data_IF_777486388479
#
_entry.id   IF_777486388479
#
_cell.length_a   1.000
_cell.length_b   1.000
_cell.length_c   1.000
_cell.angle_alpha   90.00
_cell.angle_beta   90.00
_cell.angle_gamma   90.00
#
_symmetry.space_group_name_H-M   'P 1'
#
loop_
_entity.id
_entity.type
_entity.pdbx_description
1 polymer ?
#
# COMPACT_ATOMS: atom_id res chain seq x y z
N UNK A 1 -12.85 -8.51 -13.21
CA UNK A 1 -14.12 -7.56 -12.81
C UNK A 1 -13.50 -7.20 -11.61
N UNK A 2 -12.91 -7.51 -10.06
CA UNK A 2 -12.40 -7.05 -9.35
C UNK A 2 -11.06 -6.25 -9.44
N UNK A 3 -9.98 -7.22 -9.86
CA UNK A 3 -9.25 -6.36 -10.27
C UNK A 3 -9.02 -4.98 -11.07
N UNK A 4 -9.96 -4.76 -11.83
CA UNK A 4 -10.64 -4.31 -12.74
C UNK A 4 -11.16 -3.10 -12.14
N UNK A 5 -11.64 -2.93 -10.97
CA UNK A 5 -12.15 -1.92 -10.18
C UNK A 5 -10.91 -1.39 -9.72
N UNK A 6 -10.12 -2.24 -8.91
CA UNK A 6 -8.84 -1.32 -8.22
C UNK A 6 -7.94 -0.86 -8.97
N UNK A 7 -7.54 -1.40 -10.40
CA UNK A 7 -6.48 -1.11 -11.53
C UNK A 7 -7.63 1.07 -11.80
N UNK A 8 -9.10 0.59 -11.84
CA UNK A 8 -9.85 2.14 -12.00
C UNK A 8 -9.78 2.98 -10.92
N UNK A 9 -9.62 2.44 -10.18
CA UNK A 9 -9.68 3.52 -8.56
C UNK A 9 -8.58 4.09 -8.64
N UNK A 10 -7.31 3.07 -9.08
CA UNK A 10 -5.98 3.78 -9.01
C UNK A 10 -5.37 4.64 -10.24
N UNK A 11 -6.39 4.03 -11.00
CA UNK A 11 -6.05 5.75 -12.24
C UNK A 11 -6.59 6.87 -11.99
N UNK A 12 -7.35 7.33 -11.25
CA UNK A 12 -8.55 8.20 -10.72
C UNK A 12 -7.65 8.94 -9.67
N UNK A 13 -6.53 8.30 -9.20
CA UNK A 13 -5.43 8.89 -7.74
C UNK A 13 -5.76 8.20 -7.18
N UNK A 14 -6.62 7.05 -6.51
CA UNK A 14 -7.09 6.49 -5.19
C UNK A 14 -6.17 5.83 -4.92
N UNK A 15 -5.19 5.99 -3.42
CA UNK A 15 -4.40 5.10 -2.90
C UNK A 15 -4.97 3.67 -2.77
N UNK A 16 -4.32 2.70 -3.15
CA UNK A 16 -4.77 1.33 -2.56
C UNK A 16 -3.48 0.32 -2.23
N UNK A 17 -4.09 0.10 -0.78
CA UNK A 17 -2.73 -0.35 -0.11
C UNK A 17 -3.00 -1.53 0.64
N UNK A 18 -2.20 -2.74 0.36
CA UNK A 18 -2.49 -4.54 0.53
C UNK A 18 -1.99 -4.19 2.03
N UNK A 19 -2.48 -5.66 2.52
CA UNK A 19 -2.54 -5.57 3.49
C UNK A 19 -2.70 -7.19 4.56
N UNK A 20 -1.97 -7.68 5.16
CA UNK A 20 -2.60 -8.98 5.69
C UNK A 20 -3.25 -8.36 6.67
N UNK A 21 -4.46 -10.24 6.86
CA UNK A 21 -5.68 -10.40 7.55
C UNK A 21 -5.12 -10.32 8.94
N UNK A 22 -3.84 -11.86 8.63
CA UNK A 22 -3.01 -11.92 10.01
C UNK A 22 -2.48 -11.14 10.70
N UNK A 23 -2.53 -11.77 11.96
CA UNK A 23 -2.35 -10.78 13.41
C UNK A 23 -0.43 -10.74 13.00
N UNK A 24 0.03 -11.40 12.51
CA UNK A 24 1.50 -10.82 12.19
C UNK A 24 2.06 -11.38 10.59
N UNK A 25 2.91 -10.98 10.38
CA UNK A 25 3.70 -11.52 9.14
C UNK A 25 3.40 -9.81 8.27
N UNK A 26 4.24 -10.43 7.00
CA UNK A 26 4.74 -9.41 6.07
C UNK A 26 4.28 -9.57 4.75
N UNK A 27 3.20 -8.37 3.90
CA UNK A 27 3.00 -8.65 2.62
C UNK A 27 4.04 -8.35 1.68
N UNK A 28 3.65 -10.08 0.87
CA UNK A 28 4.92 -10.36 -0.29
C UNK A 28 4.50 -10.30 -1.48
N UNK A 29 4.00 -9.17 -2.21
CA UNK A 29 3.34 -8.96 -3.91
C UNK A 29 4.13 -9.41 -4.99
N UNK A 30 5.55 -9.91 -4.50
CA UNK A 30 6.24 -10.57 -5.69
C UNK A 30 6.54 -12.03 -5.78
N UNK A 31 6.13 -12.42 -4.65
CA UNK A 31 5.98 -14.11 -4.48
C UNK A 31 4.73 -14.82 -5.07
N UNK A 32 3.85 -14.44 -5.20
CA UNK A 32 2.51 -15.53 -6.10
C UNK A 32 1.80 -14.25 -7.45
N UNK A 33 1.45 -15.48 -7.35
CA UNK A 33 0.59 -14.40 -9.46
C UNK A 33 -0.46 -13.58 -8.89
N UNK A 34 -1.25 -13.84 -8.19
CA UNK A 34 -2.26 -13.04 -7.55
C UNK A 34 -1.96 -11.69 -7.15
N UNK A 35 -0.05 -11.69 -6.11
CA UNK A 35 0.13 -10.37 -5.58
C UNK A 35 0.69 -9.43 -6.96
N UNK A 36 1.00 -10.09 -8.00
CA UNK A 36 1.72 -9.44 -9.19
C UNK A 36 0.09 -9.43 -10.12
N UNK A 37 -0.54 -9.54 -9.95
CA UNK A 37 -2.37 -8.97 -10.56
C UNK A 37 -2.57 -8.25 -9.85
N UNK A 38 -2.02 -7.71 -8.63
CA UNK A 38 -2.51 -6.84 -7.55
C UNK A 38 -1.45 -5.75 -8.09
N UNK A 39 0.02 -5.54 -7.89
CA UNK A 39 0.74 -4.43 -8.24
C UNK A 39 0.15 -4.09 -9.30
N UNK A 40 -0.11 -4.62 -10.94
CA UNK A 40 -0.08 -4.20 -11.86
C UNK A 40 -1.53 -3.46 -11.90
N UNK A 41 -2.54 -3.76 -11.12
CA UNK A 41 -3.76 -2.98 -11.24
C UNK A 41 -3.31 -1.49 -10.22
N UNK A 42 -1.80 -1.20 -9.87
CA UNK A 42 -1.57 -0.09 -8.96
C UNK A 42 -1.78 -0.56 -7.36
N UNK A 43 -2.10 -2.09 -6.83
CA UNK A 43 -1.92 -1.62 -5.51
C UNK A 43 -0.45 -1.62 -5.41
N UNK A 44 -0.44 -1.22 -4.33
CA UNK A 44 0.80 -0.91 -2.98
C UNK A 44 0.84 -2.07 -1.65
N UNK A 45 1.83 -2.57 -1.54
CA UNK A 45 2.17 -3.20 -0.01
C UNK A 45 2.31 -2.13 0.96
N UNK A 46 1.53 -2.40 1.65
CA UNK A 46 1.76 -2.06 3.38
C UNK A 46 2.85 -3.21 4.06
N UNK A 47 3.19 -4.12 3.43
CA UNK A 47 4.62 -4.67 4.25
C UNK A 47 4.03 -5.53 5.51
N UNK A 48 4.77 -5.31 6.69
CA UNK A 48 4.01 -5.49 7.75
C UNK A 48 3.32 -4.34 8.67
N UNK A 49 3.09 -3.75 8.35
CA UNK A 49 2.29 -2.46 9.04
C UNK A 49 0.98 -2.77 9.48
N UNK A 50 0.72 -2.35 10.52
CA UNK A 50 -0.70 -2.71 11.01
C UNK A 50 -1.78 -1.95 10.31
N UNK A 51 -3.20 -2.39 10.35
CA UNK A 51 -4.36 -0.99 9.78
C UNK A 51 -4.67 -0.06 10.50
N UNK A 52 -4.27 0.20 12.07
CA UNK A 52 -4.14 1.15 12.72
C UNK A 52 -2.70 2.54 12.29
N UNK A 53 -1.74 1.65 11.56
CA UNK A 53 -0.88 2.33 11.74
C UNK A 53 -0.76 3.14 10.08
N UNK A 54 -1.34 2.09 9.12
CA UNK A 54 -1.80 2.26 7.43
C UNK A 54 -2.44 3.36 7.31
N UNK A 55 -3.78 3.49 8.27
CA UNK A 55 -4.70 4.47 8.38
C UNK A 55 -3.88 5.94 8.75
N UNK A 56 -3.73 5.86 9.59
CA UNK A 56 -3.42 7.00 10.42
C UNK A 56 -1.96 7.62 9.81
N UNK A 57 -0.82 6.76 8.71
CA UNK A 57 0.10 6.90 7.45
C UNK A 57 -0.58 7.68 6.62
N UNK A 58 -1.80 7.01 6.14
CA UNK A 58 -2.40 7.51 4.79
C UNK A 58 -2.89 9.30 5.67
N UNK A 59 -3.97 9.06 6.74
CA UNK A 59 -4.14 10.07 6.80
C UNK A 59 -3.37 11.59 6.95
N UNK A 60 -1.95 11.24 7.47
CA UNK A 60 -0.88 12.31 7.67
C UNK A 60 -0.38 12.73 5.86
N UNK A 61 -0.30 11.58 5.34
CA UNK A 61 0.18 12.40 4.33
C UNK A 61 -0.87 12.69 3.00
N UNK A 62 -1.83 12.20 3.55
CA UNK A 62 -2.98 12.99 2.09
C UNK A 62 -3.13 14.29 3.28
N UNK A 63 -3.06 14.63 4.53
CA UNK A 63 -2.89 16.30 4.78
C UNK A 63 -1.81 17.14 4.47
N UNK A 64 -0.94 16.18 3.70
CA UNK A 64 0.44 17.24 3.72
C UNK A 64 -0.23 17.71 1.83
N UNK A 65 0.97 18.75 1.43
CA UNK A 65 0.94 19.16 0.18
C UNK A 65 1.71 18.37 -1.00
N UNK A 66 1.40 16.99 -0.82
CA UNK A 66 2.18 15.64 -2.07
C UNK A 66 0.86 15.50 -3.06
N UNK A 67 1.33 15.04 -4.10
CA UNK A 67 0.88 14.27 -5.22
C UNK A 67 0.42 12.91 -4.92
N UNK A 68 -0.30 12.32 -5.47
CA UNK A 68 -0.53 10.65 -5.11
C UNK A 68 0.83 9.79 -5.43
N UNK A 69 1.66 10.52 -6.28
CA UNK A 69 2.80 9.23 -6.68
C UNK A 69 3.63 9.18 -5.09
N UNK A 70 3.94 10.78 -4.86
CA UNK A 70 4.60 10.69 -3.50
C UNK A 70 4.02 10.38 -2.15
N UNK A 71 2.66 10.25 -2.17
CA UNK A 71 1.96 9.59 -1.21
C UNK A 71 2.29 8.02 -1.46
N UNK A 72 2.22 7.38 -2.47
CA UNK A 72 2.02 5.96 -2.71
C UNK A 72 3.73 5.45 -2.78
N UNK A 73 4.50 6.34 -2.88
CA UNK A 73 6.23 6.16 -2.73
C UNK A 73 6.63 5.97 -0.76
N UNK A 74 5.78 7.39 -0.52
CA UNK A 74 5.84 7.63 0.95
C UNK A 74 4.93 6.38 1.71
N UNK A 75 3.80 5.82 1.82
CA UNK A 75 3.39 4.73 2.37
C UNK A 75 4.70 3.29 2.09
N UNK A 76 5.21 3.46 1.24
CA UNK A 76 6.38 1.65 1.27
C UNK A 76 7.38 2.39 2.06
N UNK A 77 7.86 3.45 2.20
CA UNK A 77 8.92 3.95 3.06
C UNK A 77 9.25 4.14 4.87
N UNK A 78 10.19 3.47 5.52
CA UNK A 78 9.42 3.31 6.65
C UNK A 78 9.86 4.92 7.42
N UNK A 79 9.00 5.51 7.65
CA UNK A 79 8.63 7.32 8.22
C UNK A 79 9.14 7.19 9.45
N UNK A 80 8.55 6.13 10.64
CA UNK A 80 8.75 5.90 11.64
C UNK A 80 8.88 5.35 12.51
N UNK A 81 9.05 3.90 11.86
CA UNK A 81 9.42 2.86 12.51
C UNK A 81 8.23 1.76 12.41
N UNK A 82 7.22 2.30 11.48
CA UNK A 82 5.67 1.30 11.42
C UNK A 82 5.83 0.48 10.73
N UNK A 83 6.71 -0.11 9.57
CA UNK A 83 7.27 -0.93 8.43
C UNK A 83 8.76 -1.41 8.69
N UNK A 84 8.91 -2.85 8.57
CA UNK A 84 10.05 -3.50 8.01
C UNK A 84 10.32 -2.75 7.00
N UNK A 85 11.59 -2.55 6.35
CA UNK A 85 11.80 -2.49 4.43
C UNK A 85 12.48 -3.72 3.74
N UNK A 86 12.15 -3.93 3.33
CA UNK A 86 13.20 -5.54 2.67
C UNK A 86 14.67 -4.95 2.05
N UNK A 87 15.29 -6.17 2.57
CA UNK A 87 16.63 -5.64 2.30
C UNK A 87 17.24 -5.55 1.46
#
# INVERSE_FOLDING_TARGET
>A
EFIQVLAEASQRGIVVINLTQCMSGKVNMGGYATGNALAQAGVISGFDMTVEATLTKLHYLLSQDLDVAAIRHAMQENLRGELTPDE
#
